data_IF_582103106988
#
_entry.id   IF_582103106988
#
_cell.length_a   1.000
_cell.length_b   1.000
_cell.length_c   1.000
_cell.angle_alpha   90.00
_cell.angle_beta   90.00
_cell.angle_gamma   90.00
#
_symmetry.space_group_name_H-M   'P 1'
#
loop_
_entity.id
_entity.type
_entity.pdbx_description
1 polymer ?
#
# COMPACT_ATOMS: atom_id res chain seq x y z
N UNK A 1 9.01 2.79 -19.51
CA UNK A 1 7.79 2.14 -19.64
C UNK A 1 6.90 2.67 -20.43
N UNK A 2 6.31 3.81 -20.21
CA UNK A 2 5.17 3.99 -21.05
C UNK A 2 5.36 4.50 -22.30
N UNK A 3 6.43 5.24 -22.19
CA UNK A 3 7.10 5.80 -23.96
C UNK A 3 7.38 4.82 -24.69
N UNK A 4 7.80 3.77 -24.33
CA UNK A 4 8.48 2.37 -25.21
C UNK A 4 6.63 1.66 -25.32
N UNK A 5 5.93 1.46 -24.39
CA UNK A 5 4.89 0.80 -24.98
C UNK A 5 3.86 1.80 -26.05
N UNK A 6 3.83 2.86 -25.68
CA UNK A 6 3.28 3.99 -27.11
C UNK A 6 4.09 3.64 -28.15
N UNK A 7 5.81 3.93 -28.37
CA UNK A 7 6.15 3.51 -29.55
C UNK A 7 5.89 2.22 -30.25
N UNK A 8 5.57 1.44 -29.34
CA UNK A 8 5.80 -0.03 -29.95
C UNK A 8 4.12 -0.43 -29.93
N UNK A 9 3.42 -0.06 -29.82
CA UNK A 9 1.90 0.32 -30.13
C UNK A 9 1.47 1.05 -31.43
N UNK A 10 2.12 2.11 -31.38
CA UNK A 10 2.44 3.18 -32.77
C UNK A 10 3.18 1.99 -34.13
N UNK A 11 4.43 1.21 -33.41
CA UNK A 11 5.27 1.04 -34.40
C UNK A 11 4.40 -0.69 -35.09
N UNK A 12 4.25 -1.42 -33.93
CA UNK A 12 3.08 -2.95 -34.26
C UNK A 12 2.07 -3.37 -33.40
N UNK A 13 1.34 -2.31 -33.14
CA UNK A 13 0.27 -2.47 -32.18
C UNK A 13 0.85 -3.05 -31.04
N UNK A 14 1.74 -3.29 -30.71
CA UNK A 14 1.96 -4.31 -29.54
C UNK A 14 2.06 -3.28 -28.13
N UNK A 15 1.44 -3.23 -27.03
CA UNK A 15 2.31 -1.98 -25.72
C UNK A 15 3.15 -2.77 -25.25
N UNK A 16 3.48 -3.82 -25.46
CA UNK A 16 4.21 -5.02 -24.26
C UNK A 16 5.62 -5.07 -25.48
N UNK A 17 6.77 -4.63 -24.33
CA UNK A 17 8.00 -4.92 -24.99
C UNK A 17 8.31 -5.83 -25.73
N UNK A 18 7.94 -7.21 -24.66
CA UNK A 18 8.40 -8.09 -25.01
C UNK A 18 7.74 -8.92 -26.53
N UNK A 19 6.02 -8.34 -26.30
CA UNK A 19 6.07 -8.62 -27.67
C UNK A 19 6.01 -7.94 -29.06
N UNK A 20 6.18 -7.01 -28.87
CA UNK A 20 7.06 -5.83 -29.89
C UNK A 20 8.30 -6.55 -30.46
N UNK A 21 9.48 -6.93 -29.20
CA UNK A 21 10.61 -8.18 -29.85
C UNK A 21 10.52 -9.00 -30.32
N UNK A 22 8.97 -10.14 -29.89
CA UNK A 22 8.13 -11.22 -31.03
C UNK A 22 8.85 -10.54 -32.43
N UNK A 23 7.93 -9.93 -32.16
CA UNK A 23 7.40 -9.21 -33.75
C UNK A 23 8.30 -8.86 -34.88
N UNK A 24 9.33 -7.98 -34.40
CA UNK A 24 10.99 -7.63 -34.78
C UNK A 24 11.70 -9.05 -35.02
N UNK A 25 10.96 -10.61 -34.75
CA UNK A 25 12.48 -11.42 -34.57
C UNK A 25 12.75 -12.11 -33.51
N UNK A 26 13.12 -11.23 -32.45
CA UNK A 26 14.07 -11.19 -31.74
C UNK A 26 13.53 -11.84 -30.54
N UNK A 27 13.45 -13.37 -30.59
CA UNK A 27 12.43 -14.28 -29.88
C UNK A 27 13.33 -14.68 -28.24
N UNK A 28 14.44 -14.82 -28.17
CA UNK A 28 15.58 -14.66 -27.29
C UNK A 28 16.10 -13.50 -26.14
N UNK A 29 16.08 -12.10 -26.69
CA UNK A 29 15.85 -11.19 -26.14
C UNK A 29 14.37 -11.05 -25.51
N UNK A 30 13.24 -11.23 -26.01
CA UNK A 30 12.17 -11.35 -25.61
C UNK A 30 11.97 -12.05 -23.83
N UNK A 31 12.31 -13.08 -23.95
CA UNK A 31 12.15 -13.95 -23.52
C UNK A 31 13.28 -13.78 -22.17
N UNK A 32 14.07 -13.34 -22.61
CA UNK A 32 14.79 -12.78 -21.51
C UNK A 32 14.45 -11.76 -20.74
N UNK A 33 13.58 -10.64 -21.54
CA UNK A 33 13.66 -9.37 -20.77
C UNK A 33 12.12 -9.44 -20.23
N UNK A 34 11.19 -10.49 -20.30
CA UNK A 34 9.81 -10.92 -20.03
C UNK A 34 10.26 -11.25 -18.52
N UNK A 35 11.42 -12.60 -18.42
CA UNK A 35 11.54 -13.27 -17.56
C UNK A 35 12.40 -12.49 -16.11
N UNK A 36 13.28 -11.76 -16.62
CA UNK A 36 13.52 -10.23 -15.57
C UNK A 36 12.71 -9.52 -15.11
N UNK A 37 12.00 -9.05 -16.26
CA UNK A 37 10.74 -8.42 -15.89
C UNK A 37 9.95 -8.73 -14.72
N UNK A 38 9.18 -9.75 -14.19
CA UNK A 38 8.93 -10.83 -13.62
C UNK A 38 9.23 -11.15 -12.59
N UNK A 39 10.48 -11.44 -12.42
CA UNK A 39 11.48 -11.78 -11.35
C UNK A 39 11.79 -10.81 -10.27
N UNK A 40 12.54 -10.10 -11.51
CA UNK A 40 12.76 -8.55 -10.18
C UNK A 40 11.58 -7.73 -9.35
N UNK A 41 10.54 -7.64 -10.10
CA UNK A 41 8.96 -6.90 -9.83
C UNK A 41 8.52 -8.31 -8.53
N UNK A 42 8.28 -9.23 -8.55
CA UNK A 42 7.90 -10.37 -7.96
C UNK A 42 9.03 -10.53 -6.61
N UNK A 43 10.63 -10.34 -6.89
CA UNK A 43 11.30 -10.55 -5.89
C UNK A 43 11.40 -8.86 -4.91
N UNK A 44 10.95 -8.45 -5.22
CA UNK A 44 10.68 -7.02 -4.45
C UNK A 44 9.44 -6.93 -3.34
N UNK A 45 8.06 -7.49 -4.23
CA UNK A 45 6.88 -7.58 -3.58
C UNK A 45 7.16 -9.10 -2.27
N UNK A 46 7.77 -10.14 -2.58
CA UNK A 46 8.29 -11.24 -1.62
C UNK A 46 9.54 -10.46 -0.29
N UNK A 47 9.80 -9.75 -0.76
CA UNK A 47 10.81 -9.37 0.22
C UNK A 47 10.33 -8.18 1.36
N UNK A 48 9.89 -7.11 0.39
CA UNK A 48 8.66 -5.90 1.46
C UNK A 48 7.17 -6.58 2.43
N UNK A 49 7.10 -7.42 1.57
CA UNK A 49 5.79 -8.75 2.38
C UNK A 49 6.36 -9.33 3.84
N UNK A 50 7.74 -10.38 3.68
CA UNK A 50 8.56 -10.86 4.33
C UNK A 50 9.32 -10.22 5.31
N UNK A 51 9.60 -8.96 4.88
CA UNK A 51 10.38 -7.91 5.94
C UNK A 51 8.78 -7.25 7.15
N UNK A 52 7.27 -7.22 6.32
CA UNK A 52 6.38 -6.69 7.02
C UNK A 52 5.55 -7.72 8.22
N UNK A 53 5.93 -8.72 7.53
CA UNK A 53 5.63 -9.57 8.61
C UNK A 53 6.37 -10.07 9.55
N UNK A 54 7.74 -10.25 9.11
CA UNK A 54 8.88 -10.25 10.21
C UNK A 54 8.29 -9.11 11.34
N UNK A 55 8.66 -7.73 10.95
CA UNK A 55 8.14 -7.04 12.08
C UNK A 55 7.45 -6.78 12.60
N UNK A 56 6.14 -7.57 12.50
CA UNK A 56 4.71 -7.86 12.92
C UNK A 56 4.97 -9.17 13.97
N UNK A 57 5.99 -10.32 13.76
CA UNK A 57 5.58 -11.30 14.31
C UNK A 57 7.06 -11.72 14.89
N UNK A 58 7.88 -11.17 14.62
CA UNK A 58 9.50 -11.59 15.24
C UNK A 58 10.05 -12.61 14.47
N UNK A 59 9.57 -13.26 13.51
CA UNK A 59 9.83 -14.35 12.84
C UNK A 59 10.88 -14.21 11.67
N UNK A 60 11.71 -15.12 11.21
CA UNK A 60 12.54 -14.91 9.99
C UNK A 60 11.81 -14.47 8.90
N UNK A 61 12.34 -13.20 8.16
CA UNK A 61 11.94 -12.47 6.97
C UNK A 61 11.67 -13.78 5.67
N UNK A 62 13.01 -14.31 5.97
CA UNK A 62 13.65 -15.67 4.96
C UNK A 62 12.52 -16.81 4.86
N UNK A 63 12.08 -16.87 6.10
CA UNK A 63 10.89 -18.04 6.18
C UNK A 63 9.59 -17.59 5.61
N UNK A 64 9.34 -16.31 5.93
CA UNK A 64 7.95 -15.82 5.86
C UNK A 64 8.23 -14.91 4.15
N UNK A 65 9.28 -14.93 3.65
CA UNK A 65 9.32 -15.00 2.33
C UNK A 65 8.77 -16.11 1.28
N UNK A 66 9.28 -17.21 1.58
CA UNK A 66 9.26 -18.64 1.18
C UNK A 66 7.97 -18.83 1.60
N UNK A 67 6.52 -18.71 2.72
CA UNK A 67 5.65 -18.77 3.12
C UNK A 67 4.86 -18.12 2.02
N UNK A 68 4.92 -16.84 1.94
CA UNK A 68 4.26 -16.02 1.34
C UNK A 68 4.34 -16.06 -0.26
N UNK A 69 5.48 -16.73 -0.76
CA UNK A 69 5.88 -17.11 -2.25
C UNK A 69 4.87 -18.20 -2.88
N UNK A 70 4.89 -19.40 -1.80
CA UNK A 70 3.89 -20.46 -1.81
C UNK A 70 2.29 -20.01 -1.95
N UNK A 71 1.76 -19.25 -0.52
CA UNK A 71 0.12 -18.80 -0.48
C UNK A 71 -0.06 -18.14 -2.21
N UNK A 72 1.07 -16.88 -2.25
CA UNK A 72 1.02 -15.90 -3.55
C UNK A 72 0.75 -16.94 -5.00
N UNK A 73 1.43 -17.62 -4.98
CA UNK A 73 1.30 -18.71 -6.02
C UNK A 73 -0.07 -19.59 -5.86
N UNK A 74 -0.33 -20.29 -5.06
CA UNK A 74 -1.67 -20.83 -4.89
C UNK A 74 -2.48 -19.32 -5.12
N UNK A 75 -2.66 -19.11 -4.57
CA UNK A 75 -3.80 -17.77 -4.98
C UNK A 75 -3.54 -17.17 -6.25
N UNK A 76 -2.83 -16.85 -6.99
CA UNK A 76 -2.52 -16.68 -8.25
C UNK A 76 -3.48 -17.86 -9.34
N UNK A 77 -4.13 -18.67 -8.76
CA UNK A 77 -4.72 -19.62 -9.65
C UNK A 77 -6.36 -19.02 -9.59
N UNK A 78 -6.58 -19.05 -8.28
CA UNK A 78 -7.83 -18.06 -8.30
C UNK A 78 -7.80 -16.49 -8.85
N UNK A 79 -6.49 -16.10 -8.56
CA UNK A 79 -6.52 -14.65 -9.27
C UNK A 79 -6.85 -14.29 -10.71
N UNK A 80 -6.75 -15.74 -10.98
CA UNK A 80 -6.14 -15.13 -12.74
C UNK A 80 -7.69 -15.11 -13.07
N UNK A 81 -8.60 -15.77 -12.40
CA UNK A 81 -10.16 -15.55 -13.01
C UNK A 81 -10.65 -14.70 -12.21
N UNK A 82 -10.03 -13.71 -11.16
CA UNK A 82 -10.93 -12.31 -10.21
C UNK A 82 -9.94 -11.18 -10.29
N UNK A 83 -9.20 -11.11 -11.43
CA UNK A 83 -7.66 -9.75 -11.89
C UNK A 83 -8.48 -8.98 -11.52
N UNK A 84 -9.50 -8.23 -12.63
CA UNK A 84 -10.33 -6.75 -12.20
C UNK A 84 -10.96 -6.83 -10.85
N UNK A 85 -11.87 -7.77 -10.26
CA UNK A 85 -12.21 -7.34 -8.55
C UNK A 85 -11.28 -7.02 -7.68
N UNK A 86 -10.18 -7.79 -8.16
CA UNK A 86 -8.94 -7.89 -7.07
C UNK A 86 -7.97 -6.35 -6.96
N UNK A 87 -7.79 -6.00 -8.57
CA UNK A 87 -7.47 -4.59 -9.03
C UNK A 87 -7.97 -3.51 -8.58
N UNK A 88 -9.67 -3.46 -8.46
CA UNK A 88 -10.75 -2.23 -7.97
C UNK A 88 -10.67 -2.35 -6.43
N UNK A 89 -10.76 -3.53 -6.36
CA UNK A 89 -10.12 -3.85 -4.52
C UNK A 89 -8.88 -3.02 -4.13
N UNK A 90 -7.73 -3.22 -4.51
CA UNK A 90 -6.37 -3.00 -3.93
C UNK A 90 -6.59 -1.56 -4.69
N UNK A 91 -7.23 -0.82 -5.51
CA UNK A 91 -7.15 0.53 -6.01
C UNK A 91 -8.17 1.70 -5.08
N UNK A 92 -8.65 0.82 -3.97
CA UNK A 92 -9.93 1.59 -2.70
C UNK A 92 -8.86 1.38 -1.53
N UNK A 93 -8.06 -0.15 -1.67
CA UNK A 93 -7.59 0.08 0.23
C UNK A 93 -6.41 0.25 0.11
N UNK A 94 -5.12 0.56 -0.81
CA UNK A 94 -3.78 0.94 -0.39
C UNK A 94 -4.02 2.45 -0.53
N UNK A 95 -4.60 3.42 -1.51
CA UNK A 95 -4.48 4.81 -1.20
C UNK A 95 -4.57 5.89 -0.22
N UNK A 96 -5.70 5.32 0.45
CA UNK A 96 -6.35 5.99 1.81
C UNK A 96 -5.52 5.59 3.10
N UNK A 97 -4.36 4.66 2.89
CA UNK A 97 -3.53 4.26 4.15
C UNK A 97 -2.47 5.30 4.01
N UNK A 98 -2.20 5.79 2.69
CA UNK A 98 -0.64 6.78 1.86
C UNK A 98 -1.39 8.01 2.70
N UNK A 99 -2.71 8.44 2.42
CA UNK A 99 -3.38 9.70 2.49
C UNK A 99 -3.18 9.90 4.17
N UNK A 100 -3.72 8.75 5.23
CA UNK A 100 -4.02 9.32 6.52
C UNK A 100 -2.66 9.43 7.09
N UNK A 101 -1.50 8.87 6.59
CA UNK A 101 -0.29 8.80 7.16
C UNK A 101 0.38 9.95 6.88
N UNK A 102 0.16 10.73 5.49
CA UNK A 102 0.80 11.97 5.33
C UNK A 102 -0.46 12.83 5.82
N UNK A 103 -1.42 12.81 6.17
CA UNK A 103 -2.00 13.40 6.62
C UNK A 103 -1.71 13.81 8.31
N UNK A 104 -1.89 12.47 9.30
CA UNK A 104 -1.17 12.41 10.85
C UNK A 104 -0.02 12.78 10.69
N UNK A 105 1.50 12.79 9.51
CA UNK A 105 2.58 13.68 9.86
C UNK A 105 2.21 14.73 9.83
N UNK A 106 1.70 15.62 9.06
CA UNK A 106 1.81 17.26 8.63
C UNK A 106 0.66 17.95 10.07
N UNK A 107 -0.19 16.98 10.35
CA UNK A 107 -1.34 17.48 11.57
C UNK A 107 -0.07 17.48 12.72
N UNK A 108 0.76 16.63 12.72
CA UNK A 108 1.45 16.09 14.09
C UNK A 108 2.81 16.47 13.92
N UNK A 109 3.20 17.37 13.24
CA UNK A 109 4.57 17.50 12.94
C UNK A 109 5.53 17.67 14.16
N UNK A 110 5.48 18.27 14.71
CA UNK A 110 5.84 19.23 15.99
C UNK A 110 6.23 17.94 16.87
N UNK A 111 5.05 16.82 17.31
CA UNK A 111 5.59 15.71 17.56
C UNK A 111 6.53 14.65 16.89
N UNK A 112 7.04 14.85 15.74
CA UNK A 112 7.87 13.94 15.01
C UNK A 112 9.21 14.67 15.35
N UNK A 113 9.09 15.79 15.52
CA UNK A 113 10.59 16.68 15.81
C UNK A 113 11.60 15.87 16.73
N UNK A 114 11.36 15.70 17.87
CA UNK A 114 12.14 15.44 19.03
C UNK A 114 11.57 14.05 19.21
N UNK A 115 12.22 12.62 18.41
CA UNK A 115 12.05 11.09 18.52
C UNK A 115 12.06 10.52 19.87
N UNK A 116 13.07 11.62 20.93
CA UNK A 116 13.38 10.77 22.19
C UNK A 116 12.01 10.96 23.21
N UNK A 117 11.62 11.90 22.95
CA UNK A 117 10.66 12.21 24.07
C UNK A 117 9.18 12.00 24.00
N UNK A 118 8.83 11.48 22.93
CA UNK A 118 8.00 11.45 22.30
C UNK A 118 7.12 9.60 22.50
N UNK A 119 6.16 9.91 23.12
CA UNK A 119 5.23 8.50 23.48
C UNK A 119 4.50 8.11 22.57
N UNK A 120 5.28 7.40 21.89
CA UNK A 120 4.24 6.60 20.75
C UNK A 120 2.75 5.81 21.02
N UNK A 121 1.54 6.14 20.53
CA UNK A 121 0.53 5.23 20.75
C UNK A 121 0.82 4.11 19.95
N UNK A 122 0.35 2.85 20.81
CA UNK A 122 0.25 1.25 19.95
C UNK A 122 -0.25 1.12 18.69
N UNK A 123 -1.40 1.43 18.78
CA UNK A 123 -2.63 1.66 18.00
C UNK A 123 -3.77 2.93 17.75
N UNK A 124 -3.21 3.16 16.60
CA UNK A 124 -4.23 4.61 16.13
C UNK A 124 -5.82 4.19 15.72
N UNK A 125 -6.74 4.03 16.93
CA UNK A 125 -7.92 3.54 16.09
C UNK A 125 -8.48 4.52 15.20
N UNK A 126 -8.40 5.82 15.43
CA UNK A 126 -8.71 7.23 14.49
C UNK A 126 -8.38 6.89 13.42
N UNK A 127 -7.59 6.48 13.04
CA UNK A 127 -6.18 6.07 11.58
C UNK A 127 -6.86 5.00 10.85
N UNK A 128 -7.27 4.03 11.45
CA UNK A 128 -8.18 2.75 10.95
C UNK A 128 -9.22 2.63 10.73
N UNK A 129 -10.11 3.98 11.66
CA UNK A 129 -11.24 3.82 11.08
C UNK A 129 -11.51 4.90 9.88
N UNK A 130 -10.70 5.67 9.98
CA UNK A 130 -10.08 6.69 8.48
C UNK A 130 -10.10 6.08 7.11
N UNK A 131 -9.19 5.17 7.46
CA UNK A 131 -9.18 3.82 6.66
C UNK A 131 -10.31 3.41 5.74
N UNK A 132 -10.89 3.08 6.93
CA UNK A 132 -12.54 2.35 6.55
C UNK A 132 -13.19 3.13 5.98
N UNK A 133 -13.31 4.02 6.40
CA UNK A 133 -14.46 5.40 5.71
C UNK A 133 -13.62 5.99 4.04
N UNK A 134 -12.69 6.11 4.45
CA UNK A 134 -11.92 6.45 3.12
C UNK A 134 -12.25 4.93 1.82
N UNK A 135 -12.09 3.62 1.95
CA UNK A 135 -12.22 2.40 1.28
C UNK A 135 -13.85 2.68 0.99
N UNK A 136 -14.71 2.88 1.94
CA UNK A 136 -16.14 2.91 1.90
C UNK A 136 -16.02 4.47 0.80
N UNK A 137 -15.96 5.70 0.98
CA UNK A 137 -16.23 6.46 -0.27
C UNK A 137 -15.57 5.99 -1.55
N UNK A 138 -14.60 5.32 -1.32
CA UNK A 138 -14.22 4.74 -2.80
C UNK A 138 -14.91 3.59 -3.51
N UNK A 139 -16.06 3.31 -2.47
CA UNK A 139 -16.88 2.50 -3.91
C UNK A 139 -18.32 3.14 -3.97
N UNK A 140 -18.53 3.93 -2.68
CA UNK A 140 -19.76 4.85 -2.63
C UNK A 140 -20.12 6.09 -3.46
N UNK A 141 -18.86 7.04 -3.84
CA UNK A 141 -18.82 7.78 -4.53
C UNK A 141 -18.30 8.01 -5.84
N UNK A 142 -19.21 8.35 -6.67
CA UNK A 142 -18.49 8.23 -8.28
C UNK A 142 -17.58 8.90 -8.24
N UNK A 143 -17.11 8.17 -9.83
CA UNK A 143 -15.67 8.85 -10.33
C UNK A 143 -14.15 7.97 -9.68
N UNK A 144 -13.54 8.81 -9.71
CA UNK A 144 -11.86 7.76 -9.36
C UNK A 144 -11.35 7.22 -8.22
N UNK A 145 -11.93 5.96 -8.10
CA UNK A 145 -11.82 5.20 -6.94
C UNK A 145 -11.04 5.49 -5.92
N UNK A 146 -9.62 5.10 -6.44
CA UNK A 146 -8.58 5.65 -5.54
C UNK A 146 -8.33 7.37 -4.93
N UNK A 147 -8.83 8.27 -5.87
CA UNK A 147 -8.94 9.83 -5.43
C UNK A 147 -10.01 9.29 -4.64
N UNK A 148 -10.90 8.94 -4.67
CA UNK A 148 -12.34 9.08 -3.80
C UNK A 148 -11.71 8.74 -2.43
N UNK A 149 -10.87 7.87 -2.56
CA UNK A 149 -10.70 6.69 -1.21
C UNK A 149 -9.34 7.53 -0.14
N UNK A 150 -8.70 8.09 -0.88
CA UNK A 150 -7.79 9.17 -0.03
C UNK A 150 -8.23 10.18 -0.16
N UNK A 151 -9.12 11.18 -0.60
CA UNK A 151 -9.55 12.24 -0.09
C UNK A 151 -10.66 11.62 1.34
N UNK A 152 -11.42 10.53 0.94
CA UNK A 152 -12.41 10.40 1.94
C UNK A 152 -11.61 9.98 3.57
N UNK A 153 -10.34 9.18 3.31
CA UNK A 153 -9.47 8.97 4.53
C UNK A 153 -8.91 10.36 4.89
N UNK A 154 -8.24 11.02 4.25
CA UNK A 154 -7.49 12.13 4.96
C UNK A 154 -8.89 13.11 5.74
N UNK A 155 -10.14 13.98 4.95
CA UNK A 155 -10.56 13.88 5.55
C UNK A 155 -11.61 13.58 6.77
N UNK A 156 -11.82 12.21 6.92
CA UNK A 156 -12.30 11.52 7.80
C UNK A 156 -11.58 11.64 8.82
N UNK A 157 -9.82 11.71 8.79
CA UNK A 157 -9.14 11.69 9.65
C UNK A 157 -9.09 13.33 10.32
N UNK A 158 -8.92 14.12 9.44
CA UNK A 158 -8.56 15.75 10.03
C UNK A 158 -9.72 15.95 10.76
N UNK A 159 -11.13 15.51 10.55
CA UNK A 159 -12.20 15.60 11.46
C UNK A 159 -11.93 14.56 12.52
N UNK A 160 -11.85 13.28 12.65
CA UNK A 160 -12.28 12.51 14.07
C UNK A 160 -10.97 12.87 14.65
N UNK A 161 -9.51 13.02 14.48
CA UNK A 161 -8.19 12.82 15.11
C UNK A 161 -8.52 14.48 16.02
N UNK A 162 -8.86 15.43 15.86
CA UNK A 162 -8.95 16.35 17.01
C UNK A 162 -9.67 16.52 17.99
N UNK A 163 -11.28 15.86 17.64
CA UNK A 163 -12.49 15.60 18.73
C UNK A 163 -11.95 14.66 19.88
N UNK A 164 -10.87 13.20 19.35
CA UNK A 164 -10.62 12.35 20.03
C UNK A 164 -9.36 12.78 21.10
N UNK A 165 -8.20 13.61 20.20
CA UNK A 165 -7.10 14.04 21.12
C UNK A 165 -7.38 14.98 22.12
N UNK A 166 -8.57 15.69 21.93
CA UNK A 166 -9.40 16.50 23.19
C UNK A 166 -10.03 15.93 24.53
N UNK A 167 -10.44 14.02 23.71
CA UNK A 167 -10.64 13.23 24.96
C UNK A 167 -9.56 12.33 25.97
N UNK A 168 -8.58 12.45 25.45
CA UNK A 168 -7.50 12.11 25.92
C UNK A 168 -6.50 12.63 26.78
N UNK A 169 -6.48 14.41 26.32
CA UNK A 169 -6.27 15.53 27.20
C UNK A 169 -7.30 15.04 28.52
N UNK A 170 -7.99 14.86 28.98
CA UNK A 170 -9.09 14.67 30.00
C UNK A 170 -8.79 13.80 30.64
N UNK A 171 -7.80 12.58 30.97
CA UNK A 171 -7.00 11.79 31.76
C UNK A 171 -6.29 12.27 32.95
N UNK A 172 -6.65 12.52 33.77
CA UNK A 172 -6.13 13.38 34.75
C UNK A 172 -4.81 12.96 34.89
N UNK A 173 -3.97 13.77 35.26
CA UNK A 173 -2.43 13.61 35.80
C UNK A 173 -2.54 12.83 36.88
N UNK A 174 -2.67 11.20 36.60
CA UNK A 174 -2.07 10.50 38.37
C UNK A 174 -0.64 11.06 38.46
N UNK A 175 -0.68 12.05 39.19
CA UNK A 175 0.10 12.75 40.32
C UNK A 175 0.94 11.57 41.00
N UNK A 176 2.37 10.72 40.22
CA UNK A 176 2.61 10.42 41.42
C UNK A 176 3.73 11.07 41.94
N UNK A 177 3.00 11.65 43.34
CA UNK A 177 3.21 12.45 44.09
C UNK A 177 3.99 11.35 44.97
N UNK A 178 5.65 11.61 45.54
CA UNK A 178 6.60 10.81 46.70
C UNK A 178 6.16 9.29 46.64
N UNK A 179 7.64 8.41 46.65
CA UNK A 179 7.98 8.04 47.86
C UNK A 179 9.30 7.29 46.89
#
# INVERSE_FOLDING_TARGET
MFIFGAAGAAAVGQADISDVMIAQGLLLPAIVVLGLNIWTTNDNALYASGLGFANITGLSSRTLSVVNGIIGTVCALWLYNNFVGWLTFLSSAIPPIGGVIIADYLLNRRRYADFNTVRFIPVNWIAILSVALGIAAGHYVPGIVPVNAVLGGVFSYILLNPLFNRSLAKSPEVSHAEQ
#
